data_IF_198512445307
#
_entry.id   IF_198512445307
#
_cell.length_a   1.000
_cell.length_b   1.000
_cell.length_c   1.000
_cell.angle_alpha   90.00
_cell.angle_beta   90.00
_cell.angle_gamma   90.00
#
_symmetry.space_group_name_H-M   'P 1'
#
loop_
_entity.id
_entity.type
_entity.pdbx_description
1 polymer ?
#
# COMPACT_ATOMS: atom_id res chain seq x y z
N UNK A 1 -100.50 29.41 3.36
CA UNK A 1 -99.71 28.52 3.13
C UNK A 1 -98.73 28.96 2.28
N UNK A 2 -98.56 30.10 1.33
CA UNK A 2 -97.49 30.87 0.70
C UNK A 2 -96.32 31.16 1.15
N UNK A 3 -96.33 31.74 2.56
CA UNK A 3 -95.06 31.98 3.38
C UNK A 3 -94.14 30.66 3.49
N UNK A 4 -94.49 29.84 3.90
CA UNK A 4 -94.12 28.25 4.32
C UNK A 4 -93.09 27.87 3.18
N UNK A 5 -94.30 28.10 1.82
CA UNK A 5 -93.78 27.34 0.34
C UNK A 5 -92.09 28.20 0.36
N UNK A 6 -92.54 29.14 0.37
CA UNK A 6 -91.23 30.56 0.30
C UNK A 6 -89.73 30.09 1.00
N UNK A 7 -90.17 29.96 2.05
CA UNK A 7 -89.27 29.53 3.18
C UNK A 7 -88.51 28.58 2.90
N UNK A 8 -89.34 27.47 2.57
CA UNK A 8 -88.23 26.05 2.00
C UNK A 8 -87.62 26.47 0.81
N UNK A 9 -88.22 26.72 -0.15
CA UNK A 9 -87.69 27.30 -1.44
C UNK A 9 -85.93 28.24 -1.08
N UNK A 10 -86.20 28.74 -0.63
CA UNK A 10 -85.34 29.76 -0.02
C UNK A 10 -84.35 28.86 0.52
N UNK A 11 -84.97 27.92 2.05
CA UNK A 11 -83.25 27.06 2.72
C UNK A 11 -83.16 26.04 1.31
N UNK A 12 -83.58 25.46 0.60
CA UNK A 12 -83.38 24.69 -0.66
C UNK A 12 -82.77 25.01 -1.87
N UNK A 13 -82.15 26.73 -1.63
CA UNK A 13 -81.23 27.12 -3.04
C UNK A 13 -80.13 27.38 -1.88
N UNK A 14 -80.14 28.08 -0.33
CA UNK A 14 -78.99 27.54 0.43
C UNK A 14 -78.21 26.71 0.67
N UNK A 15 -79.30 25.63 0.62
CA UNK A 15 -78.30 24.37 0.92
C UNK A 15 -77.70 24.20 -0.67
N UNK A 16 -77.96 24.50 -1.79
CA UNK A 16 -77.95 23.88 -3.04
C UNK A 16 -76.54 24.83 -3.44
N UNK A 17 -76.50 25.79 -3.19
CA UNK A 17 -75.36 27.04 -2.97
C UNK A 17 -74.17 25.89 -2.35
N UNK A 18 -74.35 25.98 -1.18
CA UNK A 18 -73.67 25.19 -0.04
C UNK A 18 -72.64 24.22 -0.80
N UNK A 19 -73.75 23.01 -1.21
CA UNK A 19 -73.65 21.76 -1.96
C UNK A 19 -72.23 22.01 -2.91
N UNK A 20 -72.94 23.06 -3.77
CA UNK A 20 -72.11 23.65 -4.97
C UNK A 20 -70.52 23.91 -3.99
N UNK A 21 -70.34 24.87 -3.38
CA UNK A 21 -69.08 25.74 -2.88
C UNK A 21 -68.62 24.71 -2.27
N UNK A 22 -68.99 23.37 -1.29
CA UNK A 22 -68.43 22.07 -0.96
C UNK A 22 -67.75 21.37 -1.70
N UNK A 23 -68.66 21.33 -2.96
CA UNK A 23 -68.48 20.34 -4.27
C UNK A 23 -67.02 20.80 -5.05
N UNK A 24 -66.83 21.79 -4.94
CA UNK A 24 -65.65 22.52 -5.64
C UNK A 24 -64.52 22.70 -4.47
N UNK A 25 -64.54 22.99 -3.46
CA UNK A 25 -63.55 22.55 -2.58
C UNK A 25 -62.86 21.19 -2.44
N UNK A 26 -63.91 20.21 -2.44
CA UNK A 26 -63.45 18.43 -2.72
C UNK A 26 -62.85 18.49 -3.98
N UNK A 27 -63.10 19.03 -5.05
CA UNK A 27 -62.59 18.96 -6.18
C UNK A 27 -61.04 19.74 -5.89
N UNK A 28 -60.44 20.71 -5.41
CA UNK A 28 -59.85 21.18 -5.09
C UNK A 28 -58.26 20.38 -4.32
N UNK A 29 -59.52 20.00 -3.23
CA UNK A 29 -58.34 19.05 -2.50
C UNK A 29 -57.92 17.65 -3.00
N UNK A 30 -58.62 17.14 -4.09
CA UNK A 30 -58.75 15.98 -4.71
C UNK A 30 -57.17 16.27 -5.62
N UNK A 31 -57.04 17.40 -6.26
CA UNK A 31 -55.85 17.92 -7.06
C UNK A 31 -54.90 18.10 -6.41
N UNK A 32 -54.62 18.58 -4.86
CA UNK A 32 -53.95 19.40 -3.98
C UNK A 32 -53.39 17.20 -3.57
N UNK A 33 -54.47 17.26 -3.26
CA UNK A 33 -53.75 15.02 -2.68
C UNK A 33 -53.33 14.35 -4.10
N UNK A 34 -53.82 14.71 -5.21
CA UNK A 34 -53.22 14.00 -6.59
C UNK A 34 -51.64 14.80 -6.52
N UNK A 35 -51.54 15.56 -6.01
CA UNK A 35 -49.72 16.36 -5.98
C UNK A 35 -48.75 15.92 -4.91
N UNK A 36 -49.45 15.73 -3.63
CA UNK A 36 -48.92 15.37 -2.97
C UNK A 36 -48.49 13.93 -3.01
N UNK A 37 -49.10 12.89 -3.44
CA UNK A 37 -48.80 11.54 -4.16
C UNK A 37 -47.66 11.67 -5.02
N UNK A 38 -47.59 12.59 -5.83
CA UNK A 38 -46.52 12.79 -7.06
C UNK A 38 -45.50 12.79 -6.27
N UNK A 39 -45.31 14.03 -5.57
CA UNK A 39 -44.32 14.38 -4.62
C UNK A 39 -43.82 13.38 -3.63
N UNK A 40 -44.62 12.93 -2.98
CA UNK A 40 -44.10 11.47 -2.25
C UNK A 40 -43.22 10.51 -3.07
N UNK A 41 -43.57 10.10 -4.45
CA UNK A 41 -42.98 9.41 -4.93
C UNK A 41 -41.61 9.83 -5.39
N UNK A 42 -41.50 11.07 -5.48
CA UNK A 42 -40.19 11.89 -6.25
C UNK A 42 -39.48 11.80 -4.64
N UNK A 43 -39.84 11.87 -3.64
CA UNK A 43 -39.15 11.55 -2.34
C UNK A 43 -38.30 10.74 -2.20
N UNK A 44 -39.39 8.97 -2.59
CA UNK A 44 -38.59 8.10 -2.40
C UNK A 44 -37.45 7.65 -2.90
N UNK A 45 -37.79 8.51 -4.60
CA UNK A 45 -36.57 8.02 -5.74
C UNK A 45 -35.21 8.95 -4.78
N UNK A 46 -35.93 10.31 -4.47
CA UNK A 46 -34.03 10.95 -4.16
C UNK A 46 -33.71 10.20 -2.44
N UNK A 47 -34.35 9.71 -2.07
CA UNK A 47 -33.92 8.70 -0.58
C UNK A 47 -33.03 7.61 -1.41
N UNK A 48 -33.75 6.56 -2.57
CA UNK A 48 -32.75 5.72 -2.91
C UNK A 48 -31.31 6.56 -3.25
N UNK A 49 -31.19 7.48 -4.19
CA UNK A 49 -30.52 8.36 -4.49
C UNK A 49 -29.26 8.47 -3.64
N UNK A 50 -30.25 9.30 -2.35
CA UNK A 50 -29.01 9.25 -1.35
C UNK A 50 -28.45 8.25 -0.43
N UNK A 51 -28.90 7.42 -0.56
CA UNK A 51 -28.23 5.97 -0.09
C UNK A 51 -27.36 5.47 -0.69
N UNK A 52 -27.51 4.97 -2.19
CA UNK A 52 -26.67 5.24 -3.23
C UNK A 52 -25.60 5.87 -3.12
N UNK A 53 -25.28 7.16 -2.85
CA UNK A 53 -24.59 7.92 -2.91
C UNK A 53 -23.58 8.05 -1.45
N UNK A 54 -24.10 8.15 -0.50
CA UNK A 54 -23.91 7.23 0.63
C UNK A 54 -22.40 6.48 0.64
N UNK A 55 -23.17 5.36 -0.21
CA UNK A 55 -22.14 3.84 -0.31
C UNK A 55 -21.12 3.92 -0.92
N UNK A 56 -21.59 5.23 -2.52
CA UNK A 56 -20.54 5.22 -3.09
C UNK A 56 -19.26 6.34 -2.53
N UNK A 57 -19.55 7.09 -1.38
CA UNK A 57 -18.83 7.97 -0.56
C UNK A 57 -17.77 7.05 0.17
N UNK A 58 -18.92 6.38 1.00
CA UNK A 58 -17.74 5.21 2.15
C UNK A 58 -17.04 4.13 1.25
N UNK A 59 -17.55 3.53 0.16
CA UNK A 59 -16.40 3.10 -0.88
C UNK A 59 -15.38 3.52 -0.95
N UNK A 60 -15.08 4.98 -1.39
CA UNK A 60 -14.23 5.97 -2.00
C UNK A 60 -13.46 6.60 -0.81
N UNK A 61 -14.09 6.36 0.96
CA UNK A 61 -13.41 6.65 1.62
C UNK A 61 -11.95 5.19 2.01
N UNK A 62 -12.94 4.11 2.08
CA UNK A 62 -11.83 3.16 2.15
C UNK A 62 -10.56 3.26 1.41
N UNK A 63 -11.12 2.82 0.10
CA UNK A 63 -10.13 3.18 -0.79
C UNK A 63 -8.97 4.26 -0.87
N UNK A 64 -9.14 5.67 -0.58
CA UNK A 64 -8.71 6.38 -0.17
C UNK A 64 -7.45 5.91 1.11
N UNK A 65 -7.85 5.60 2.44
CA UNK A 65 -7.75 4.86 3.31
C UNK A 65 -6.75 4.06 3.06
N UNK A 66 -6.88 3.07 2.38
CA UNK A 66 -5.46 2.11 1.59
C UNK A 66 -4.57 2.57 0.95
N UNK A 67 -4.76 3.65 0.11
CA UNK A 67 -4.04 4.15 -0.87
C UNK A 67 -2.90 4.83 0.63
N UNK A 68 -3.54 5.32 1.53
CA UNK A 68 -2.69 5.91 2.36
C UNK A 68 -1.77 5.21 3.17
N UNK A 69 -2.63 4.09 3.74
CA UNK A 69 -1.67 2.68 4.36
C UNK A 69 -0.79 2.81 3.23
N UNK A 70 -0.82 2.05 2.23
CA UNK A 70 0.38 1.96 1.08
C UNK A 70 1.05 2.75 1.28
N UNK A 71 1.06 4.00 0.67
CA UNK A 71 2.06 4.91 0.62
C UNK A 71 2.90 5.22 1.94
N UNK A 72 2.31 5.22 2.83
CA UNK A 72 2.83 4.75 4.46
C UNK A 72 4.05 3.97 4.28
N UNK A 73 3.61 2.58 4.27
CA UNK A 73 4.53 1.15 4.01
C UNK A 73 5.24 1.77 2.57
N UNK A 74 5.06 2.49 1.77
CA UNK A 74 5.94 2.67 0.76
C UNK A 74 7.37 3.57 1.35
N UNK A 75 7.16 4.71 1.94
CA UNK A 75 7.94 6.07 2.55
C UNK A 75 8.46 4.85 3.33
N UNK A 76 7.99 3.93 4.40
CA UNK A 76 8.84 3.30 5.01
C UNK A 76 9.85 2.55 4.44
N UNK A 77 9.41 1.81 3.72
CA UNK A 77 10.81 1.26 2.60
C UNK A 77 11.67 1.87 2.16
N UNK A 78 11.25 2.76 1.65
CA UNK A 78 12.16 3.94 0.70
C UNK A 78 13.52 4.25 1.80
N UNK A 79 12.92 4.36 3.19
CA UNK A 79 13.68 5.19 4.40
C UNK A 79 14.72 3.50 4.80
N UNK A 80 14.00 2.57 4.82
CA UNK A 80 14.61 1.15 4.64
C UNK A 80 15.87 1.06 3.87
N UNK A 81 15.58 1.26 2.93
CA UNK A 81 17.01 0.86 1.49
C UNK A 81 17.78 2.50 2.12
N UNK A 82 17.44 3.39 1.91
CA UNK A 82 18.59 4.66 2.45
C UNK A 82 19.64 4.11 3.32
N UNK A 83 18.90 3.65 4.54
CA UNK A 83 19.82 2.62 5.97
C UNK A 83 20.54 1.87 5.05
N UNK A 84 20.21 0.90 4.42
CA UNK A 84 20.89 0.26 3.60
C UNK A 84 22.00 0.16 3.26
N UNK A 85 21.69 1.11 1.98
CA UNK A 85 22.94 1.99 1.29
C UNK A 85 24.00 2.98 1.80
N UNK A 86 23.71 3.26 2.96
CA UNK A 86 24.82 3.68 4.30
C UNK A 86 25.46 2.22 4.34
N UNK A 87 24.88 1.08 5.00
CA UNK A 87 25.65 0.28 5.61
C UNK A 87 26.43 -0.80 4.82
N UNK A 88 25.72 -0.45 3.46
CA UNK A 88 26.57 -1.03 2.54
C UNK A 88 27.98 0.03 2.36
N UNK A 89 27.70 1.05 2.02
CA UNK A 89 29.72 1.98 2.18
C UNK A 89 29.93 1.90 3.49
N UNK A 90 29.62 1.79 3.97
CA UNK A 90 30.46 1.42 5.54
C UNK A 90 31.24 0.41 5.66
N UNK A 91 30.45 -1.00 5.37
CA UNK A 91 31.01 -2.11 5.11
C UNK A 91 31.65 -2.43 3.86
N UNK A 92 31.71 -1.77 2.83
CA UNK A 92 32.77 -1.40 1.57
C UNK A 92 33.88 -0.57 2.18
N UNK A 93 34.29 0.31 2.83
CA UNK A 93 35.13 1.09 3.71
C UNK A 93 35.75 0.19 4.45
N UNK A 94 34.98 -0.94 5.65
CA UNK A 94 36.02 -2.19 6.14
C UNK A 94 36.26 -2.91 5.49
N UNK A 95 36.10 -3.03 4.07
CA UNK A 95 36.47 -4.61 3.61
C UNK A 95 37.73 -3.69 2.87
N UNK A 96 37.94 -2.55 2.18
CA UNK A 96 39.19 -2.32 1.89
C UNK A 96 40.25 -1.85 3.03
N UNK A 97 39.68 -1.60 4.42
CA UNK A 97 40.47 -1.35 5.34
C UNK A 97 41.55 -2.63 5.64
N UNK A 98 40.55 -3.71 5.63
CA UNK A 98 40.75 -5.17 5.86
C UNK A 98 41.35 -5.97 5.22
N UNK A 99 41.90 -5.45 3.49
CA UNK A 99 42.64 -5.80 2.69
C UNK A 99 43.75 -4.93 2.88
N UNK A 100 43.74 -3.46 3.04
CA UNK A 100 45.26 -3.09 3.44
C UNK A 100 46.18 -3.48 4.56
N UNK A 101 45.11 -3.80 5.25
CA UNK A 101 45.36 -4.70 6.41
C UNK A 101 46.14 -5.84 6.73
N UNK A 102 45.66 -6.87 5.78
CA UNK A 102 46.08 -8.45 5.42
C UNK A 102 47.52 -7.90 4.47
N UNK A 103 47.52 -7.54 3.56
CA UNK A 103 48.74 -6.97 2.82
C UNK A 103 49.52 -6.59 3.88
N UNK A 104 49.57 -5.55 4.70
CA UNK A 104 50.44 -5.19 5.41
C UNK A 104 51.14 -6.46 6.68
N UNK A 105 50.25 -7.40 6.40
CA UNK A 105 50.61 -8.85 7.39
C UNK A 105 51.54 -9.37 6.71
N UNK A 106 50.97 -9.29 5.40
CA UNK A 106 51.90 -10.68 4.41
C UNK A 106 53.11 -10.10 4.62
N UNK A 107 53.77 -8.53 4.11
CA UNK A 107 54.71 -8.07 4.12
C UNK A 107 55.84 -7.85 4.96
N UNK A 108 55.00 -8.34 6.09
CA UNK A 108 56.09 -8.10 7.43
C UNK A 108 56.60 -9.76 7.90
N UNK A 109 56.34 -10.91 7.09
CA UNK A 109 56.56 -12.03 7.54
C UNK A 109 57.02 -12.80 6.92
N UNK A 110 58.08 -12.12 5.87
CA UNK A 110 59.06 -12.83 5.05
C UNK A 110 60.85 -12.28 5.31
N UNK A 111 60.96 -11.18 6.22
CA UNK A 111 62.46 -10.57 5.90
C UNK A 111 62.53 -10.85 8.00
N UNK A 112 62.69 -11.68 8.38
CA UNK A 112 63.40 -12.36 9.38
C UNK A 112 63.57 -14.24 9.04
N UNK A 113 64.59 -13.97 9.31
CA UNK A 113 65.32 -15.71 9.18
C UNK A 113 65.63 -16.42 7.72
N UNK A 114 66.41 -15.42 6.84
CA UNK A 114 67.54 -16.21 6.18
C UNK A 114 68.48 -16.29 6.86
N UNK A 115 68.86 -17.70 7.13
CA UNK A 115 70.60 -18.47 7.46
C UNK A 115 70.17 -19.76 6.29
N UNK A 116 70.92 -19.45 5.45
CA UNK A 116 71.10 -19.82 3.88
C UNK A 116 71.10 -21.19 4.33
N UNK A 117 70.35 -21.88 4.33
CA UNK A 117 70.02 -23.81 4.12
C UNK A 117 70.01 -23.34 2.44
N UNK A 118 71.19 -23.99 1.70
CA UNK A 118 71.38 -23.57 0.33
C UNK A 118 69.51 -24.67 -0.11
N UNK A 119 68.88 -24.87 -0.80
CA UNK A 119 68.16 -25.70 -1.38
C UNK A 119 68.22 -25.86 -2.96
N UNK A 120 68.48 -26.86 -3.30
CA UNK A 120 68.87 -27.83 -4.65
C UNK A 120 67.80 -28.30 -5.31
N UNK A 121 67.61 -28.24 -6.46
CA UNK A 121 66.18 -29.29 -7.01
C UNK A 121 66.81 -30.22 -7.21
N UNK A 122 65.44 -31.18 -7.24
CA UNK A 122 65.90 -32.63 -7.64
C UNK A 122 65.79 -32.37 -9.06
N UNK A 123 66.70 -33.23 -9.73
CA UNK A 123 66.60 -33.50 -11.20
C UNK A 123 65.70 -34.36 -11.65
N UNK A 124 64.70 -35.47 -11.28
CA UNK A 124 63.95 -36.18 -11.45
C UNK A 124 62.49 -35.55 -11.29
N UNK A 125 62.00 -34.88 -10.38
CA UNK A 125 60.86 -34.15 -10.50
C UNK A 125 60.92 -32.66 -10.12
N UNK A 126 62.21 -31.85 -9.90
CA UNK A 126 61.86 -30.52 -10.08
C UNK A 126 61.88 -30.03 -8.27
N UNK A 127 61.57 -31.35 -7.69
CA UNK A 127 61.11 -30.67 -6.14
C UNK A 127 62.17 -29.96 -5.86
N UNK A 128 62.53 -29.23 -4.40
CA UNK A 128 63.26 -28.53 -4.08
C UNK A 128 63.81 -29.07 -2.24
N UNK A 129 65.00 -29.72 -2.24
CA UNK A 129 65.72 -30.50 -1.45
C UNK A 129 66.45 -30.06 -0.49
N UNK A 130 66.54 -30.20 0.52
CA UNK A 130 67.99 -29.67 1.24
C UNK A 130 69.04 -30.17 1.50
N UNK A 131 69.94 -29.36 1.24
CA UNK A 131 71.85 -29.59 0.82
C UNK A 131 71.86 -30.96 1.99
N UNK A 132 71.49 -31.40 3.06
CA UNK A 132 71.99 -32.31 3.98
C UNK A 132 70.83 -33.94 3.29
N UNK A 133 69.70 -33.52 2.54
CA UNK A 133 68.76 -35.02 2.47
C UNK A 133 69.33 -35.67 1.37
N UNK A 134 69.14 -36.92 2.08
CA UNK A 134 69.99 -38.22 0.61
C UNK A 134 68.62 -38.52 -0.06
N UNK A 135 67.58 -38.72 0.21
CA UNK A 135 66.64 -38.58 -0.58
C UNK A 135 65.58 -37.83 -0.90
N UNK A 136 64.94 -37.72 -2.17
CA UNK A 136 64.06 -36.40 -2.37
C UNK A 136 62.75 -36.73 -1.93
N UNK A 137 62.14 -35.73 -0.67
CA UNK A 137 60.82 -35.84 -0.23
C UNK A 137 59.92 -36.64 -1.17
N UNK A 138 59.56 -35.34 -2.66
CA UNK A 138 58.65 -35.68 -3.28
C UNK A 138 58.27 -37.07 -3.93
N UNK A 139 59.77 -37.58 -4.67
CA UNK A 139 59.68 -38.70 -5.71
C UNK A 139 60.42 -39.76 -5.28
N UNK A 140 60.94 -39.56 -3.71
CA UNK A 140 62.21 -40.85 -3.20
C UNK A 140 63.34 -41.23 -3.85
N UNK A 141 63.61 -40.20 -4.69
CA UNK A 141 64.62 -40.25 -5.64
C UNK A 141 66.28 -40.24 -4.07
N UNK A 142 67.47 -40.95 -4.70
CA UNK A 142 68.32 -40.66 -3.45
C UNK A 142 69.35 -40.15 -4.49
N UNK A 143 70.07 -39.07 -3.40
CA UNK A 143 71.02 -38.62 -3.43
C UNK A 143 72.81 -39.42 -3.30
N UNK A 144 72.78 -39.97 -3.57
CA UNK A 144 74.03 -40.68 -2.99
C UNK A 144 75.47 -40.11 -3.48
#
# INVERSE_FOLDING_TARGET
MFAREKELAEESRQQKEKTDELNTEIESLKKENKKLAALQKTVELLEKEKNTLRDKIDNLRRRSGDSDKTADALMAAIQKNETLEKLNASLEKKLSEQETTRDKKHTKSTSAKAGAAAKFKCSECGAMVGAHDKKCPSCGESFE
#
